data_IF_956529570430
#
_entry.id   IF_956529570430
#
_cell.length_a   1.000
_cell.length_b   1.000
_cell.length_c   1.000
_cell.angle_alpha   90.00
_cell.angle_beta   90.00
_cell.angle_gamma   90.00
#
_symmetry.space_group_name_H-M   'P 1'
#
loop_
_entity.id
_entity.type
_entity.pdbx_description
1 polymer ?
#
# COMPACT_ATOMS: atom_id res chain seq x y z
N UNK A 1 -17.97 22.21 -19.35
CA UNK A 1 -16.98 21.69 -19.30
C UNK A 1 -16.46 21.09 -18.14
N UNK A 2 -16.40 19.72 -17.70
CA UNK A 2 -15.95 19.17 -16.84
C UNK A 2 -14.86 18.57 -17.72
N UNK A 3 -13.72 19.69 -17.41
CA UNK A 3 -12.25 19.19 -17.67
C UNK A 3 -12.29 17.66 -17.39
N UNK A 4 -12.08 16.55 -17.80
CA UNK A 4 -11.51 15.19 -17.58
C UNK A 4 -9.77 15.64 -17.03
N UNK A 5 -9.54 15.94 -15.55
CA UNK A 5 -8.57 15.70 -15.30
C UNK A 5 -7.66 14.74 -15.18
N UNK A 6 -7.10 14.41 -16.65
CA UNK A 6 -6.14 12.88 -17.26
C UNK A 6 -5.09 13.13 -15.96
N UNK A 7 -5.22 12.11 -15.08
CA UNK A 7 -4.33 12.02 -13.71
C UNK A 7 -2.50 11.59 -14.20
N UNK A 8 -1.85 12.71 -13.78
CA UNK A 8 -0.35 12.69 -14.35
C UNK A 8 -0.04 11.19 -13.71
N UNK A 9 0.50 10.17 -14.39
CA UNK A 9 0.65 8.94 -14.14
C UNK A 9 1.48 8.64 -13.62
N UNK A 10 1.44 7.94 -12.52
CA UNK A 10 1.89 7.45 -11.45
C UNK A 10 2.80 6.29 -11.67
N UNK A 11 4.67 6.85 -11.22
CA UNK A 11 5.19 5.43 -11.34
C UNK A 11 5.52 4.89 -10.29
N UNK A 12 5.07 3.52 -10.49
CA UNK A 12 4.88 2.43 -9.34
C UNK A 12 6.20 2.02 -9.81
N UNK A 13 6.74 1.17 -8.74
CA UNK A 13 7.93 0.87 -8.23
C UNK A 13 7.78 -0.86 -7.15
N UNK A 14 7.86 -1.73 -7.73
CA UNK A 14 7.66 -3.01 -6.50
C UNK A 14 9.13 -3.58 -6.29
N UNK A 15 9.71 -3.74 -5.46
CA UNK A 15 10.98 -3.91 -5.04
C UNK A 15 11.09 -4.92 -4.09
N UNK A 16 11.57 -6.15 -3.63
CA UNK A 16 11.80 -6.56 -2.89
C UNK A 16 13.90 -7.37 -3.05
N UNK A 17 14.02 -7.78 -1.52
CA UNK A 17 15.30 -8.61 -1.18
C UNK A 17 14.56 -10.11 -1.54
N UNK A 18 13.15 -10.60 -1.01
CA UNK A 18 13.23 -11.96 -1.68
C UNK A 18 12.97 -11.72 -3.14
N UNK A 19 13.68 -12.79 -3.61
CA UNK A 19 13.81 -13.24 -5.07
C UNK A 19 12.41 -13.82 -5.51
N UNK A 20 11.62 -14.72 -4.96
CA UNK A 20 10.37 -15.62 -4.69
C UNK A 20 9.47 -14.50 -4.66
N UNK A 21 9.20 -13.27 -3.95
CA UNK A 21 8.16 -12.53 -4.30
C UNK A 21 8.27 -11.52 -5.92
N UNK A 22 9.74 -11.31 -5.91
CA UNK A 22 9.83 -10.87 -7.24
C UNK A 22 9.94 -11.92 -8.29
N UNK A 23 9.61 -12.62 -8.44
CA UNK A 23 9.32 -13.99 -9.03
C UNK A 23 7.90 -13.61 -9.62
N UNK A 24 7.13 -13.88 -8.70
CA UNK A 24 5.65 -13.79 -8.37
C UNK A 24 5.20 -12.52 -8.58
N UNK A 25 5.56 -10.96 -8.56
CA UNK A 25 5.25 -10.15 -9.44
C UNK A 25 5.50 -10.17 -10.51
N UNK A 26 6.48 -11.27 -11.12
CA UNK A 26 6.71 -10.91 -12.75
C UNK A 26 5.75 -11.85 -13.23
N UNK A 27 5.29 -12.39 -12.96
CA UNK A 27 3.80 -13.35 -13.06
C UNK A 27 2.36 -12.34 -12.86
N UNK A 28 2.36 -12.03 -11.85
CA UNK A 28 1.28 -11.59 -11.72
C UNK A 28 0.57 -10.24 -12.31
N UNK A 29 1.93 -9.00 -12.21
CA UNK A 29 1.87 -8.24 -13.14
C UNK A 29 2.17 -8.21 -14.30
N UNK A 30 2.52 -9.20 -15.21
CA UNK A 30 2.99 -9.86 -16.42
C UNK A 30 2.62 -8.97 -17.81
N UNK A 31 0.97 -8.27 -17.35
CA UNK A 31 0.38 -7.18 -18.58
C UNK A 31 -0.14 -6.42 -17.92
N UNK A 32 0.85 -5.86 -17.02
CA UNK A 32 1.07 -4.34 -16.35
C UNK A 32 2.17 -3.88 -16.62
N UNK A 33 2.86 -3.39 -17.65
CA UNK A 33 4.25 -2.87 -18.10
C UNK A 33 4.42 -1.69 -17.23
N UNK A 34 3.75 -0.52 -17.19
CA UNK A 34 3.92 0.32 -16.46
C UNK A 34 4.38 0.40 -15.26
N UNK A 35 4.27 -1.10 -14.30
CA UNK A 35 4.80 -1.41 -12.99
C UNK A 35 5.98 -1.76 -13.19
N UNK A 36 7.26 -0.76 -12.17
CA UNK A 36 8.54 -1.18 -12.79
C UNK A 36 8.88 -2.67 -11.84
N UNK A 37 8.80 -3.46 -11.94
CA UNK A 37 9.75 -4.87 -10.95
C UNK A 37 11.14 -4.62 -10.73
N UNK A 38 11.40 -5.12 -9.63
CA UNK A 38 13.15 -4.92 -9.00
C UNK A 38 13.55 -5.60 -8.34
N UNK A 39 14.34 -6.66 -8.42
CA UNK A 39 15.10 -7.17 -6.80
C UNK A 39 16.32 -6.78 -6.22
N UNK A 40 15.69 -6.13 -4.80
CA UNK A 40 16.51 -5.18 -4.13
C UNK A 40 15.75 -4.52 -3.06
N UNK A 41 16.52 -3.47 -2.35
CA UNK A 41 16.63 -2.85 -1.28
C UNK A 41 15.56 -1.75 -1.61
N UNK A 42 14.09 -1.35 -0.89
CA UNK A 42 13.67 -0.38 -0.77
C UNK A 42 14.59 1.19 -0.45
N UNK A 43 15.27 0.79 0.27
CA UNK A 43 16.64 2.19 0.99
C UNK A 43 17.27 2.63 -0.64
N UNK A 44 17.09 1.55 -1.57
CA UNK A 44 17.96 2.18 -2.82
C UNK A 44 17.30 2.98 -3.93
N UNK A 45 15.65 2.72 -3.70
CA UNK A 45 14.62 3.41 -4.51
C UNK A 45 14.88 4.71 -4.34
N UNK A 46 14.97 5.50 -5.75
CA UNK A 46 14.36 7.10 -5.87
C UNK A 46 13.15 7.55 -6.25
N UNK A 47 12.04 7.65 -5.42
CA UNK A 47 10.86 7.78 -5.43
C UNK A 47 10.01 9.07 -4.24
N UNK A 48 9.05 9.26 -4.85
CA UNK A 48 8.47 10.86 -4.49
C UNK A 48 8.53 10.08 -2.46
N UNK A 49 7.36 9.13 -2.79
CA UNK A 49 7.21 8.18 -1.81
C UNK A 49 7.59 6.32 -1.76
N UNK A 50 7.80 6.53 -0.02
CA UNK A 50 8.16 4.71 0.40
C UNK A 50 6.73 4.34 0.90
N UNK A 51 5.96 3.14 0.91
CA UNK A 51 5.74 2.49 1.32
C UNK A 51 6.02 1.39 2.40
N UNK A 52 5.30 1.61 3.55
CA UNK A 52 6.02 0.97 4.83
C UNK A 52 4.55 -0.18 5.20
N UNK A 53 4.55 -1.37 4.87
CA UNK A 53 3.99 -2.83 5.88
C UNK A 53 4.09 -2.14 7.35
N UNK A 54 2.83 -1.25 7.51
CA UNK A 54 3.53 -1.69 9.06
C UNK A 54 2.31 -2.80 10.34
N UNK A 55 2.31 -2.63 11.62
CA UNK A 55 1.38 -2.97 12.34
C UNK A 55 0.33 -1.91 12.43
N UNK A 56 -0.84 -2.08 13.25
CA UNK A 56 -1.99 -1.01 13.56
C UNK A 56 -0.87 -0.11 14.39
N UNK A 57 0.01 0.41 15.64
CA UNK A 57 0.24 0.84 16.32
C UNK A 57 1.61 1.84 15.66
N UNK A 58 1.86 1.72 14.28
CA UNK A 58 3.24 1.79 13.65
C UNK A 58 4.04 1.82 14.09
N UNK A 59 4.78 0.80 14.92
CA UNK A 59 6.02 0.40 15.51
C UNK A 59 6.91 0.04 14.78
N UNK A 60 8.22 0.66 14.30
CA UNK A 60 8.81 0.30 13.10
C UNK A 60 9.99 -0.96 13.70
N UNK A 61 9.75 -1.29 14.43
CA UNK A 61 10.92 -2.22 14.90
C UNK A 61 11.25 -3.28 14.03
N UNK A 62 10.55 -3.91 12.97
CA UNK A 62 11.43 -5.41 12.17
C UNK A 62 11.03 -5.21 10.83
N UNK A 63 12.22 -6.04 10.01
CA UNK A 63 12.06 -5.72 8.61
C UNK A 63 12.66 -4.35 7.75
N UNK A 64 11.36 -4.43 7.07
CA UNK A 64 11.58 -3.15 6.51
C UNK A 64 11.20 -2.12 6.73
N UNK A 65 10.43 -2.04 8.05
CA UNK A 65 10.50 -0.81 9.03
C UNK A 65 11.15 -0.77 9.90
N UNK A 66 11.87 -1.52 10.35
CA UNK A 66 13.14 -1.50 11.00
C UNK A 66 14.51 -1.03 10.28
N UNK A 67 14.30 -1.19 8.75
CA UNK A 67 15.41 -0.45 7.89
C UNK A 67 15.20 0.94 7.51
N UNK A 68 13.69 1.48 7.50
CA UNK A 68 13.43 3.09 6.89
C UNK A 68 13.64 3.77 8.04
N UNK A 69 12.96 3.23 9.57
CA UNK A 69 13.77 3.89 10.70
C UNK A 69 15.44 3.94 11.06
N UNK A 70 15.80 3.02 10.24
CA UNK A 70 17.44 3.35 10.66
C UNK A 70 17.91 4.38 9.78
N UNK A 71 17.29 4.04 8.58
CA UNK A 71 17.94 4.87 7.54
C UNK A 71 17.38 6.82 7.23
N UNK A 72 15.93 6.63 7.64
CA UNK A 72 15.59 8.42 7.84
C UNK A 72 15.55 8.99 9.44
N UNK A 73 16.04 8.01 10.40
CA UNK A 73 15.88 8.38 11.58
C UNK A 73 14.47 7.97 12.53
N UNK A 74 14.93 7.95 14.11
CA UNK A 74 13.99 7.46 14.93
C UNK A 74 12.94 8.26 14.51
N UNK A 75 13.31 9.76 14.19
CA UNK A 75 11.99 10.80 14.26
C UNK A 75 10.81 10.41 13.63
N UNK A 76 11.18 9.77 12.27
CA UNK A 76 10.13 9.12 11.28
C UNK A 76 8.98 8.19 12.09
N UNK A 77 9.19 7.55 12.85
CA UNK A 77 8.08 6.66 13.65
C UNK A 77 7.33 7.48 14.63
N UNK A 78 7.97 8.80 15.16
CA UNK A 78 7.36 9.66 15.93
C UNK A 78 5.99 9.96 15.02
N UNK A 79 6.49 10.78 13.92
CA UNK A 79 5.74 11.36 12.76
C UNK A 79 4.62 10.13 12.94
N UNK A 80 4.56 9.04 12.26
CA UNK A 80 3.59 8.04 11.97
C UNK A 80 2.81 8.16 13.14
N UNK A 81 3.41 7.60 14.50
CA UNK A 81 2.11 7.77 15.67
C UNK A 81 1.58 8.69 15.63
N UNK A 82 1.90 9.69 15.72
CA UNK A 82 1.44 11.18 15.19
C UNK A 82 0.31 11.02 14.55
N UNK A 83 0.32 10.72 13.55
CA UNK A 83 -0.65 10.66 12.79
C UNK A 83 -1.75 9.74 12.71
N UNK A 84 -1.24 8.59 13.41
CA UNK A 84 -2.14 7.15 13.60
C UNK A 84 -2.79 7.96 14.79
N UNK A 85 -2.26 8.45 16.17
CA UNK A 85 -3.40 8.99 16.77
C UNK A 85 -4.15 10.18 16.82
N UNK A 86 -3.59 11.60 15.33
CA UNK A 86 -4.77 12.26 15.31
C UNK A 86 -5.73 11.91 14.63
N UNK A 87 -5.51 11.00 13.56
CA UNK A 87 -6.72 10.71 13.00
C UNK A 87 -7.50 9.19 13.07
N UNK A 88 -6.48 8.17 13.48
CA UNK A 88 -7.53 7.36 14.02
C UNK A 88 -7.49 6.90 15.67
N UNK A 89 -7.10 7.74 16.55
CA UNK A 89 -7.56 7.24 17.82
C UNK A 89 -6.36 6.55 18.35
N UNK A 90 -5.03 6.52 17.94
CA UNK A 90 -3.97 5.49 18.50
C UNK A 90 -3.81 4.18 17.77
N UNK A 91 -4.81 3.73 17.21
CA UNK A 91 -4.66 2.38 16.48
C UNK A 91 -5.06 2.47 14.63
N UNK A 92 -4.23 2.26 13.93
CA UNK A 92 -4.50 2.55 12.26
C UNK A 92 -4.60 1.08 11.89
N UNK A 93 -6.34 1.02 11.47
CA UNK A 93 -6.53 0.11 11.23
C UNK A 93 -6.76 -1.02 9.58
N UNK A 94 -6.59 -2.13 9.72
CA UNK A 94 -6.09 -2.72 8.34
C UNK A 94 -6.94 -2.28 6.98
N UNK A 95 -6.48 -1.56 6.05
CA UNK A 95 -6.99 -1.07 4.69
C UNK A 95 -7.21 0.21 4.92
N UNK A 96 -6.50 1.30 5.99
CA UNK A 96 -6.47 2.35 6.26
C UNK A 96 -4.89 3.02 5.95
N UNK A 97 -4.32 4.18 5.56
CA UNK A 97 -2.83 4.52 5.86
C UNK A 97 -2.67 5.81 6.23
N UNK A 98 -1.55 5.83 6.84
CA UNK A 98 -0.74 7.44 6.73
C UNK A 98 -0.14 7.93 6.11
N UNK A 99 0.04 9.27 4.96
CA UNK A 99 1.37 9.90 4.92
C UNK A 99 1.97 10.71 5.80
N UNK A 100 2.92 10.82 5.76
CA UNK A 100 3.61 11.73 6.69
C UNK A 100 4.64 12.37 6.00
N UNK A 101 5.45 13.28 6.20
CA UNK A 101 6.75 14.01 5.36
C UNK A 101 7.80 12.99 6.10
N UNK A 102 8.80 12.58 5.39
CA UNK A 102 10.10 11.95 5.76
C UNK A 102 10.96 12.71 6.43
N UNK A 103 10.63 13.79 5.99
CA UNK A 103 12.12 14.43 6.49
C UNK A 103 13.32 14.50 5.61
N UNK A 104 13.37 13.95 4.74
CA UNK A 104 14.78 13.44 3.59
C UNK A 104 14.44 13.97 2.21
N UNK A 105 14.86 13.96 1.82
CA UNK A 105 15.04 14.32 0.16
C UNK A 105 14.50 13.27 -0.46
N UNK A 106 14.87 11.90 -0.19
CA UNK A 106 14.36 10.17 -1.06
C UNK A 106 14.25 9.78 0.21
N UNK A 107 12.93 9.02 0.49
CA UNK A 107 11.28 9.51 0.03
C UNK A 107 11.53 10.70 0.46
N UNK A 108 10.60 11.52 -0.56
CA UNK A 108 9.77 12.79 0.78
C UNK A 108 8.36 12.72 1.33
N UNK A 109 7.89 11.39 0.54
CA UNK A 109 7.20 11.22 1.69
C UNK A 109 6.89 9.10 2.32
N UNK A 110 6.72 9.35 3.75
CA UNK A 110 6.57 7.56 3.71
C UNK A 110 4.61 7.43 4.21
N UNK A 111 4.56 6.16 3.35
CA UNK A 111 2.93 6.26 3.65
C UNK A 111 3.77 4.84 4.47
N UNK A 112 2.44 4.72 5.82
CA UNK A 112 2.35 3.82 6.43
C UNK A 112 0.89 3.08 6.08
N UNK A 113 0.99 1.69 6.32
CA UNK A 113 -0.25 0.98 6.14
C UNK A 113 0.03 -0.42 6.96
N UNK A 114 -1.05 -0.84 7.37
CA UNK A 114 -0.88 -1.69 8.77
C UNK A 114 -1.49 -3.28 7.62
N UNK A 115 -0.71 -3.60 7.88
CA UNK A 115 -0.61 -5.38 7.02
C UNK A 115 -1.17 -6.57 8.26
N UNK A 116 -1.46 -6.08 9.19
CA UNK A 116 -1.46 -6.91 10.41
C UNK A 116 -1.74 -5.66 11.65
N UNK A 117 -2.46 -6.44 12.69
CA UNK A 117 -2.54 -5.48 14.77
C UNK A 117 -2.02 -5.47 14.96
N UNK A 118 -1.31 -6.92 15.22
CA UNK A 118 -0.22 -7.04 16.48
C UNK A 118 0.77 -7.72 15.41
N UNK A 119 2.13 -7.03 16.10
CA UNK A 119 3.54 -7.47 14.82
C UNK A 119 3.72 -8.81 15.25
N UNK A 120 4.00 -9.60 13.74
CA UNK A 120 4.31 -10.78 13.89
C UNK A 120 2.77 -11.99 14.00
N UNK A 121 1.77 -11.50 13.78
CA UNK A 121 0.67 -11.69 13.28
C UNK A 121 0.54 -12.66 11.88
N UNK A 122 0.20 -13.95 11.86
CA UNK A 122 -0.12 -14.40 11.01
C UNK A 122 -1.24 -14.37 10.26
N UNK A 123 -1.19 -13.88 9.08
CA UNK A 123 -1.98 -13.04 8.16
C UNK A 123 -2.17 -14.16 6.38
N UNK A 124 -1.79 -14.95 6.17
CA UNK A 124 -2.10 -16.02 5.39
C UNK A 124 -2.84 -16.00 4.95
N UNK A 125 -4.06 -16.40 5.91
CA UNK A 125 -5.63 -16.56 5.41
C UNK A 125 -6.40 -15.48 5.75
N UNK A 126 -5.68 -14.03 4.88
CA UNK A 126 -6.49 -13.05 4.90
C UNK A 126 -6.85 -11.75 3.81
N UNK A 127 -7.14 -10.86 3.69
CA UNK A 127 -7.17 -9.70 2.78
C UNK A 127 -6.48 -8.97 3.19
N UNK A 128 -5.75 -8.94 4.22
CA UNK A 128 -5.08 -7.81 4.62
C UNK A 128 -4.07 -6.92 3.59
N UNK A 129 -3.40 -7.95 2.97
CA UNK A 129 -2.71 -7.23 1.66
C UNK A 129 -3.03 -6.84 0.38
N UNK A 130 -4.40 -7.31 0.25
CA UNK A 130 -4.82 -6.62 -0.47
C UNK A 130 -5.62 -5.24 -0.07
N UNK A 131 -5.95 -5.21 1.17
CA UNK A 131 -6.33 -3.52 1.55
C UNK A 131 -5.14 -2.95 2.08
N UNK A 132 -4.37 -3.30 2.21
CA UNK A 132 -2.81 -2.41 2.49
C UNK A 132 -2.23 -1.81 1.50
N UNK A 133 -3.07 -2.46 0.28
CA UNK A 133 -2.34 -2.32 -0.89
C UNK A 133 -3.34 -1.14 -1.23
N UNK A 134 -4.48 -1.23 -2.00
CA UNK A 134 -5.34 -0.27 -1.59
C UNK A 134 -5.24 1.21 -0.89
N UNK A 135 -4.97 0.72 0.47
CA UNK A 135 -4.92 1.99 1.15
C UNK A 135 -3.47 2.51 1.01
N UNK A 136 -2.50 2.07 0.51
CA UNK A 136 -1.32 2.93 0.47
C UNK A 136 -1.72 3.68 -0.44
N UNK A 137 -2.00 3.16 -2.02
CA UNK A 137 -2.11 3.93 -3.04
C UNK A 137 -3.76 4.95 -3.20
N UNK A 138 -4.49 4.68 -2.24
CA UNK A 138 -5.58 6.05 -1.95
C UNK A 138 -5.15 7.05 -1.08
N UNK A 139 -3.83 6.60 -0.34
CA UNK A 139 -2.77 7.87 0.03
C UNK A 139 -1.82 8.65 -0.50
N UNK A 140 -1.80 8.00 -1.68
CA UNK A 140 -1.05 9.02 -2.92
C UNK A 140 -2.16 9.59 -3.14
N UNK A 141 -3.37 9.49 -3.91
CA UNK A 141 -4.69 10.13 -4.14
C UNK A 141 -4.60 11.39 -3.19
N UNK A 142 -4.89 10.52 -1.81
CA UNK A 142 -5.61 11.78 -0.79
C UNK A 142 -4.18 13.08 -0.79
N UNK A 143 -3.07 12.88 -0.87
CA UNK A 143 -1.97 13.55 -0.88
C UNK A 143 -1.83 14.62 -1.86
N UNK A 144 -2.32 13.89 -3.11
CA UNK A 144 -2.31 14.73 -4.46
C UNK A 144 -3.34 15.69 -4.51
N UNK A 145 -4.58 15.14 -4.26
CA UNK A 145 -5.43 16.17 -3.61
C UNK A 145 -5.35 17.43 -2.90
N UNK A 146 -4.20 17.25 -1.98
CA UNK A 146 -3.75 17.96 -0.86
C UNK A 146 -2.67 19.27 -1.76
N UNK A 147 -1.48 18.91 -1.88
CA UNK A 147 -0.55 19.26 -2.62
C UNK A 147 -0.45 18.19 -4.35
N UNK A 148 -1.05 19.07 -5.24
CA UNK A 148 -1.32 18.18 -6.30
C UNK A 148 0.32 17.68 -6.77
N UNK A 149 0.91 16.80 -7.47
CA UNK A 149 1.97 16.05 -8.27
C UNK A 149 2.82 16.13 -6.93
N UNK A 150 2.86 16.45 -5.67
CA UNK A 150 3.92 15.89 -4.78
C UNK A 150 3.96 14.82 -4.89
N UNK A 151 3.40 13.40 -5.42
CA UNK A 151 3.72 12.29 -5.24
C UNK A 151 3.22 11.85 -6.62
N UNK A 152 4.57 11.86 -7.50
CA UNK A 152 4.14 11.21 -8.68
C UNK A 152 5.34 9.81 -9.08
N UNK A 153 5.65 9.23 -8.14
CA UNK A 153 6.72 8.22 -8.14
C UNK A 153 6.20 7.75 -6.12
N UNK A 154 6.26 5.96 -6.71
CA UNK A 154 6.12 5.55 -5.29
C UNK A 154 6.98 4.25 -5.53
N UNK A 155 7.32 3.75 -4.15
CA UNK A 155 7.66 2.43 -4.35
C UNK A 155 7.21 1.46 -3.06
N UNK A 156 7.14 0.30 -3.08
CA UNK A 156 6.69 -0.80 -2.31
C UNK A 156 7.16 -1.94 -2.05
N UNK A 157 7.09 -2.75 -1.24
CA UNK A 157 8.07 -4.33 -0.80
C UNK A 157 6.57 -5.35 -0.96
N UNK A 158 7.06 -6.36 -0.71
CA UNK A 158 6.39 -7.64 -0.86
C UNK A 158 5.69 -6.91 1.02
N UNK A 159 4.41 -7.02 0.42
CA UNK A 159 3.43 -6.78 2.03
C UNK A 159 3.10 -8.40 2.42
N UNK A 160 3.33 -8.62 4.09
CA UNK A 160 2.79 -9.70 4.30
C UNK A 160 3.49 -10.66 4.31
N UNK A 161 4.36 -11.24 3.56
CA UNK A 161 5.27 -12.04 2.53
C UNK A 161 6.59 -12.57 3.36
N UNK A 162 6.86 -11.84 4.86
CA UNK A 162 7.62 -12.19 5.72
C UNK A 162 7.26 -12.70 7.14
N UNK A 163 7.08 -11.52 8.26
CA UNK A 163 6.39 -11.68 9.20
C UNK A 163 4.78 -12.59 9.05
N UNK A 164 4.13 -11.64 8.07
CA UNK A 164 2.60 -12.43 7.89
C UNK A 164 2.54 -13.41 7.14
N UNK A 165 3.55 -14.57 7.11
CA UNK A 165 3.22 -15.60 6.50
C UNK A 165 2.84 -15.73 5.49
N UNK A 166 2.46 -14.84 4.45
CA UNK A 166 1.49 -14.73 3.35
C UNK A 166 2.83 -15.51 1.95
N UNK A 167 2.20 -16.67 1.42
CA UNK A 167 2.77 -17.36 0.43
C UNK A 167 3.23 -16.35 -0.95
N UNK A 168 4.42 -16.04 -1.30
CA UNK A 168 4.73 -15.57 -2.17
C UNK A 168 3.56 -14.43 -3.64
N UNK A 169 3.38 -16.19 -4.07
CA UNK A 169 2.10 -15.48 -4.84
C UNK A 169 0.72 -15.33 -4.74
N UNK A 170 0.20 -15.43 -3.36
CA UNK A 170 -0.95 -15.30 -2.62
C UNK A 170 -0.37 -13.30 -2.46
N UNK A 171 0.38 -12.83 -2.02
CA UNK A 171 1.10 -11.85 -1.72
C UNK A 171 0.90 -11.71 -2.96
N UNK A 172 1.27 -11.68 -4.34
CA UNK A 172 1.85 -10.70 -5.42
C UNK A 172 0.41 -10.37 -6.04
N UNK A 173 -0.49 -11.87 -5.91
CA UNK A 173 -2.41 -11.45 -6.42
C UNK A 173 -2.98 -10.37 -5.80
N UNK A 174 -2.56 -10.63 -3.96
CA UNK A 174 -3.62 -9.49 -3.33
C UNK A 174 -3.16 -8.00 -3.97
N UNK A 175 -1.40 -7.90 -3.52
CA UNK A 175 -1.11 -6.88 -4.51
C UNK A 175 -1.40 -6.58 -6.05
N UNK A 176 -1.81 -7.29 -6.73
CA UNK A 176 -2.22 -6.71 -7.77
C UNK A 176 -4.02 -6.48 -7.91
N UNK A 177 -4.31 -7.06 -7.19
CA UNK A 177 -5.86 -6.73 -6.68
C UNK A 177 -6.02 -5.38 -6.04
N UNK A 178 -5.38 -5.06 -4.80
CA UNK A 178 -5.40 -3.49 -4.18
C UNK A 178 -5.09 -2.50 -5.92
N UNK A 179 -3.77 -3.04 -6.24
CA UNK A 179 -3.69 -2.00 -7.47
C UNK A 179 -4.45 -1.53 -9.08
N UNK A 180 -5.55 -3.03 -8.44
CA UNK A 180 -6.25 -2.36 -9.92
C UNK A 180 -7.50 -1.34 -9.84
N UNK A 181 -7.69 -1.24 -8.53
CA UNK A 181 -8.41 -0.06 -8.00
C UNK A 181 -7.89 1.58 -8.41
N UNK A 182 -6.60 1.58 -7.82
CA UNK A 182 -5.86 2.67 -7.82
C UNK A 182 -5.92 3.82 -8.94
N UNK A 183 -6.13 3.23 -10.39
CA UNK A 183 -6.47 3.54 -12.00
C UNK A 183 -8.01 3.94 -11.83
N UNK A 184 -8.98 3.40 -11.46
CA UNK A 184 -9.60 2.97 -11.55
C UNK A 184 -11.00 3.97 -10.67
N UNK A 185 -10.44 4.07 -9.66
CA UNK A 185 -11.63 4.73 -8.51
C UNK A 185 -10.32 6.16 -7.60
N UNK A 186 -11.30 6.80 -6.84
CA UNK A 186 -10.30 7.10 -5.61
C UNK A 186 -12.02 7.23 -4.20
N UNK A 187 -11.46 7.09 -3.44
CA UNK A 187 -12.76 6.96 -2.32
C UNK A 187 -12.36 8.15 -1.73
N UNK A 188 -13.64 8.73 -1.06
CA UNK A 188 -13.63 9.94 0.07
C UNK A 188 -12.98 9.55 1.33
N UNK A 189 -13.37 8.22 1.84
CA UNK A 189 -12.32 8.01 2.66
C UNK A 189 -11.74 6.65 2.79
N UNK A 190 -11.16 5.86 3.74
CA UNK A 190 -10.55 4.48 4.00
C UNK A 190 -12.07 3.45 4.42
N UNK A 191 -13.19 3.94 4.42
CA UNK A 191 -14.34 2.92 4.70
C UNK A 191 -14.89 2.62 3.80
N UNK A 192 -14.84 3.46 3.30
CA UNK A 192 -15.64 2.91 1.32
C UNK A 192 -14.70 2.11 1.08
N UNK A 193 -13.30 2.42 0.53
CA UNK A 193 -12.38 1.55 0.72
C UNK A 193 -12.25 0.38 1.22
N UNK A 194 -12.65 -0.15 1.79
CA UNK A 194 -12.68 -0.98 2.88
C UNK A 194 -13.86 -2.10 2.23
N UNK A 195 -14.95 -1.70 2.54
CA UNK A 195 -16.21 -1.71 2.07
C UNK A 195 -16.32 -2.68 1.03
N UNK A 196 -15.67 -1.70 -0.23
CA UNK A 196 -15.64 -1.87 -1.62
C UNK A 196 -14.75 -3.67 -1.77
N UNK A 197 -13.02 -3.88 -1.44
CA UNK A 197 -12.36 -4.60 -1.01
C UNK A 197 -13.07 -5.49 -0.96
N UNK A 198 -13.83 -5.76 0.45
CA UNK A 198 -14.12 -6.55 1.26
C UNK A 198 -15.31 -7.16 0.42
N UNK A 199 -16.59 -6.04 0.02
CA UNK A 199 -17.45 -7.19 -0.38
C UNK A 199 -17.23 -7.47 -1.94
N UNK A 200 -16.24 -7.62 -2.35
CA UNK A 200 -15.84 -8.44 -3.53
C UNK A 200 -14.80 -9.30 -3.48
N UNK A 201 -13.63 -9.17 -2.46
CA UNK A 201 -12.99 -10.50 -1.78
C UNK A 201 -13.98 -11.66 -0.86
N UNK A 202 -14.40 -10.81 -0.03
CA UNK A 202 -14.89 -11.98 0.95
C UNK A 202 -15.82 -13.49 0.15
N UNK A 203 -15.98 -13.84 -0.82
CA UNK A 203 -16.61 -14.81 -1.49
C UNK A 203 -15.37 -15.69 -1.82
N UNK A 204 -14.47 -14.85 -1.47
CA UNK A 204 -12.89 -15.97 -2.31
C UNK A 204 -12.38 -16.91 -0.90
N UNK A 205 -11.55 -17.45 -1.17
CA UNK A 205 -10.30 -18.29 0.17
C UNK A 205 -9.67 -16.90 0.13
N UNK A 206 -9.85 -17.17 1.41
CA UNK A 206 -8.68 -16.20 1.67
C UNK A 206 -6.87 -16.16 1.39
N UNK A 207 -6.86 -16.68 0.58
CA UNK A 207 -5.29 -17.38 -0.40
C UNK A 207 -5.89 -17.88 -2.08
N UNK A 208 -5.96 -16.77 -2.87
CA UNK A 208 -6.78 -16.32 -4.10
C UNK A 208 -5.10 -16.94 -4.37
N UNK A 209 -5.37 -18.18 -4.98
CA UNK A 209 -4.65 -18.52 -6.17
C UNK A 209 -4.28 -17.84 -7.72
N UNK A 210 -5.58 -16.77 -7.91
CA UNK A 210 -5.74 -16.29 -9.12
C UNK A 210 -5.82 -14.67 -9.22
N UNK A 211 -4.97 -14.24 -9.55
CA UNK A 211 -5.35 -12.33 -9.12
C UNK A 211 -7.14 -11.93 -9.71
N UNK A 212 -7.35 -11.33 -8.49
CA UNK A 212 -9.00 -11.03 -8.95
C UNK A 212 -8.84 -9.24 -8.63
N UNK A 213 -9.27 -9.00 -9.98
CA UNK A 213 -9.76 -7.67 -10.44
C UNK A 213 -10.52 -7.22 -10.05
N UNK A 214 -10.60 -6.02 -8.84
CA UNK A 214 -11.58 -5.00 -7.81
C UNK A 214 -12.03 -4.24 -8.82
N UNK A 215 -13.67 -4.05 -8.99
CA UNK A 215 -14.44 -2.99 -9.84
C UNK A 215 -14.59 -1.80 -8.83
N UNK A 216 -14.65 -0.63 -9.72
CA UNK A 216 -15.45 0.57 -8.80
C UNK A 216 -16.74 0.37 -8.27
N UNK A 217 -17.03 0.98 -7.61
CA UNK A 217 -18.17 0.63 -6.85
C UNK A 217 -19.36 1.74 -7.54
N UNK A 218 -20.02 0.77 -7.66
CA UNK A 218 -21.31 1.17 -8.35
C UNK A 218 -21.81 2.77 -8.14
N UNK A 219 -21.81 3.30 -9.44
CA UNK A 219 -22.09 5.08 -8.98
C UNK A 219 -23.41 5.05 -8.38
N UNK A 220 -23.49 5.02 -6.98
CA UNK A 220 -24.62 5.82 -6.20
C UNK A 220 -25.37 7.22 -7.51
N UNK A 221 -26.30 7.06 -8.30
CA UNK A 221 -26.52 7.97 -8.56
C UNK A 221 -27.73 8.55 -7.59
N UNK A 222 -26.99 9.99 -6.91
CA UNK A 222 -27.94 10.59 -6.26
C UNK A 222 -29.04 10.78 -6.82
N UNK A 223 -30.16 10.22 -6.07
CA UNK A 223 -31.78 11.08 -6.27
C UNK A 223 -32.10 12.32 -5.68
#
# INVERSE_FOLDING_TARGET
MTVKHVRPPLKVVLVDVNPQVVQEWLAAFADTPEVEIRKGSLLDQHADAWVSPTNARGRMDGGVDAAIKRHLGAGIQLRVQRAIRDRFGGSLPVGSAVCVPSGATNPRFLISTPTMVASAQDVSQTLNVALACAAAFQAVHMQNEREPGSIRSVALVGMGAATGQVPPRVCANLMWSGYTLFHDHTFGDYDELRATVQGQLDDLDNEPQERVRIKPPATRTRA
#
